data_IF_758647575435
#
_entry.id   IF_758647575435
#
_cell.length_a   1.000
_cell.length_b   1.000
_cell.length_c   1.000
_cell.angle_alpha   90.00
_cell.angle_beta   90.00
_cell.angle_gamma   90.00
#
_symmetry.space_group_name_H-M   'P 1'
#
loop_
_entity.id
_entity.type
_entity.pdbx_description
1 polymer ?
#
# COMPACT_ATOMS: atom_id res chain seq x y z
N UNK A 1 -20.45 -8.05 -3.19
CA UNK A 1 -19.76 -8.26 -3.93
C UNK A 1 -17.71 -9.60 -3.09
N UNK A 2 -17.75 -10.27 -4.11
CA UNK A 2 -16.95 -11.29 -3.31
C UNK A 2 -15.71 -10.04 -3.24
N UNK A 3 -14.97 -10.41 -1.84
CA UNK A 3 -13.80 -9.68 -1.64
C UNK A 3 -12.27 -10.40 -2.46
N UNK A 4 -11.72 -9.23 -3.27
CA UNK A 4 -10.66 -9.24 -4.00
C UNK A 4 -9.35 -9.34 -3.33
N UNK A 5 -8.37 -9.68 -3.90
CA UNK A 5 -7.05 -9.96 -3.41
C UNK A 5 -6.21 -9.48 -4.76
N UNK A 6 -5.37 -8.04 -4.78
CA UNK A 6 -4.89 -8.06 -5.98
C UNK A 6 -2.96 -8.59 -5.81
N UNK A 7 -2.57 -9.14 -6.35
CA UNK A 7 -1.25 -9.90 -6.55
C UNK A 7 0.27 -8.61 -6.69
N UNK A 8 0.43 -8.35 -5.65
CA UNK A 8 1.71 -6.99 -5.88
C UNK A 8 2.99 -8.09 -5.14
N UNK A 9 3.05 -9.74 -4.90
CA UNK A 9 3.86 -10.10 -4.31
C UNK A 9 5.52 -10.70 -5.45
N UNK A 10 6.45 -10.73 -4.99
CA UNK A 10 7.42 -10.58 -5.99
C UNK A 10 8.55 -11.86 -5.19
N UNK A 11 8.05 -12.84 -5.14
CA UNK A 11 9.07 -14.09 -5.13
C UNK A 11 9.76 -14.75 -6.25
N UNK A 12 10.62 -15.11 -6.11
CA UNK A 12 11.94 -16.08 -7.16
C UNK A 12 10.90 -17.05 -7.50
N UNK A 13 10.78 -17.78 -8.48
CA UNK A 13 9.74 -18.42 -9.21
C UNK A 13 8.37 -18.76 -8.18
N UNK A 14 8.22 -17.77 -8.54
CA UNK A 14 6.23 -17.48 -8.32
C UNK A 14 5.54 -17.86 -9.13
N UNK A 15 4.86 -19.01 -9.09
CA UNK A 15 3.75 -19.65 -9.87
C UNK A 15 2.93 -18.05 -10.57
N UNK A 16 2.31 -18.33 -11.62
CA UNK A 16 0.95 -17.26 -11.57
C UNK A 16 0.13 -17.66 -10.55
N UNK A 17 -0.31 -16.89 -10.11
CA UNK A 17 -1.14 -16.49 -8.85
C UNK A 17 -2.70 -16.14 -8.96
N UNK A 18 -2.97 -15.90 -10.19
CA UNK A 18 -4.38 -15.59 -10.62
C UNK A 18 -4.95 -17.42 -10.80
N UNK A 19 -4.74 -18.74 -10.74
CA UNK A 19 -5.05 -19.79 -10.88
C UNK A 19 -5.23 -20.29 -9.26
N UNK A 20 -5.27 -19.29 -8.27
CA UNK A 20 -5.20 -18.93 -6.47
C UNK A 20 -6.14 -17.97 -6.67
N UNK A 21 -6.65 -17.41 -7.53
CA UNK A 21 -7.51 -16.47 -7.41
C UNK A 21 -7.03 -14.81 -7.17
N UNK A 22 -5.95 -14.60 -7.16
CA UNK A 22 -5.45 -13.20 -6.86
C UNK A 22 -5.75 -12.65 -8.70
N UNK A 23 -5.86 -11.57 -8.14
CA UNK A 23 -6.03 -10.32 -9.46
C UNK A 23 -4.62 -9.70 -9.75
N UNK A 24 -4.04 -9.71 -10.90
CA UNK A 24 -3.26 -8.73 -11.16
C UNK A 24 -3.31 -7.29 -11.32
N UNK A 25 -2.12 -6.82 -10.57
CA UNK A 25 -2.14 -5.61 -10.52
C UNK A 25 -1.12 -4.85 -11.10
N UNK A 26 -0.52 -3.82 -11.75
CA UNK A 26 1.01 -2.93 -12.38
C UNK A 26 1.15 -1.76 -10.95
N UNK A 27 2.39 -2.09 -10.84
CA UNK A 27 2.96 -1.02 -10.18
C UNK A 27 4.24 -0.09 -10.85
N UNK A 28 4.37 1.25 -10.32
CA UNK A 28 5.02 2.59 -10.96
C UNK A 28 5.56 2.55 -9.89
N UNK A 29 6.79 2.44 -9.35
CA UNK A 29 7.72 3.02 -8.26
C UNK A 29 9.18 3.79 -8.43
N UNK A 30 9.61 3.29 -9.63
CA UNK A 30 11.06 3.27 -9.82
C UNK A 30 11.63 4.58 -11.30
N UNK A 31 10.44 4.81 -11.74
CA UNK A 31 10.68 5.81 -12.98
C UNK A 31 10.95 6.77 -13.22
N UNK A 32 10.89 7.52 -12.04
CA UNK A 32 11.33 9.34 -11.77
C UNK A 32 9.81 9.61 -12.12
N UNK A 33 9.73 11.19 -11.24
CA UNK A 33 8.46 11.65 -11.49
C UNK A 33 8.01 12.50 -12.62
N UNK A 34 8.40 12.45 -13.67
CA UNK A 34 8.31 12.45 -15.34
C UNK A 34 6.83 12.52 -15.51
N UNK A 35 5.68 12.86 -15.59
CA UNK A 35 4.59 12.73 -15.78
C UNK A 35 4.51 11.79 -17.28
N UNK A 36 5.43 12.72 -18.48
CA UNK A 36 5.82 11.78 -19.54
C UNK A 36 6.03 10.07 -19.42
N UNK A 37 7.36 10.09 -18.70
CA UNK A 37 6.92 8.49 -18.35
C UNK A 37 5.98 7.67 -17.62
N UNK A 38 5.16 8.20 -16.59
CA UNK A 38 4.24 7.76 -16.20
C UNK A 38 3.31 7.26 -16.90
N UNK A 39 2.88 8.38 -18.04
CA UNK A 39 1.66 8.21 -19.17
C UNK A 39 2.25 7.18 -19.95
N UNK A 40 3.50 6.66 -20.33
CA UNK A 40 3.76 5.95 -21.11
C UNK A 40 3.91 4.90 -20.50
N UNK A 41 4.13 4.33 -19.44
CA UNK A 41 4.16 3.47 -18.69
C UNK A 41 2.49 2.81 -18.35
N UNK A 42 2.10 3.28 -18.07
CA UNK A 42 0.46 3.35 -17.94
C UNK A 42 -0.32 3.23 -19.58
N UNK A 43 0.26 3.83 -20.63
CA UNK A 43 -0.58 3.34 -21.61
C UNK A 43 0.13 1.64 -22.34
N UNK A 44 0.71 0.78 -21.56
CA UNK A 44 1.30 -0.05 -21.93
C UNK A 44 0.54 -1.19 -20.83
N UNK A 45 -0.29 -0.82 -19.67
CA UNK A 45 -0.79 -1.56 -18.35
C UNK A 45 -2.51 -2.09 -18.68
N UNK A 46 -2.44 -3.20 -18.92
CA UNK A 46 -3.44 -4.18 -18.92
C UNK A 46 -4.27 -4.16 -18.22
N UNK A 47 -4.15 -4.11 -16.62
CA UNK A 47 -4.43 -4.21 -15.11
C UNK A 47 -5.33 -3.60 -14.91
N UNK A 48 -6.59 -3.81 -13.99
CA UNK A 48 -7.72 -3.07 -14.10
C UNK A 48 -6.96 -2.15 -12.49
N UNK A 49 -6.13 -2.23 -12.13
CA UNK A 49 -6.10 -1.19 -10.64
C UNK A 49 -4.35 -0.82 -11.39
N UNK A 50 -4.14 0.54 -11.52
CA UNK A 50 -2.55 1.07 -11.62
C UNK A 50 -2.53 1.68 -9.89
N UNK A 51 -0.94 1.08 -9.66
CA UNK A 51 -0.40 1.88 -8.70
C UNK A 51 0.70 3.20 -9.02
N UNK A 52 0.78 4.26 -8.87
CA UNK A 52 1.51 5.37 -9.03
C UNK A 52 1.88 5.72 -8.20
N UNK A 53 3.61 5.08 -7.33
CA UNK A 53 3.73 5.18 -6.29
C UNK A 53 5.01 5.98 -6.40
N UNK A 54 5.31 7.16 -5.84
CA UNK A 54 6.23 8.44 -5.69
C UNK A 54 6.62 8.89 -4.10
N UNK A 55 6.98 7.52 -3.55
CA UNK A 55 7.44 7.75 -1.65
C UNK A 55 8.42 8.65 -1.53
N UNK A 56 9.36 8.77 -2.58
CA UNK A 56 10.67 9.48 -2.01
C UNK A 56 10.12 11.46 -1.88
N UNK A 57 8.88 11.43 -2.59
CA UNK A 57 8.49 12.71 -2.09
C UNK A 57 8.11 13.28 -1.16
N UNK A 58 7.76 14.21 -0.59
CA UNK A 58 7.84 14.92 0.48
C UNK A 58 5.69 14.86 0.41
N UNK A 59 5.31 13.86 1.97
CA UNK A 59 3.67 13.77 2.05
C UNK A 59 3.57 14.39 3.34
N UNK A 60 4.56 14.18 4.51
CA UNK A 60 4.01 14.64 5.90
C UNK A 60 4.49 16.04 6.50
N UNK A 61 3.26 17.02 6.42
CA UNK A 61 3.80 18.58 6.75
C UNK A 61 4.00 18.12 8.62
N UNK A 62 3.99 17.20 9.68
CA UNK A 62 4.50 17.46 10.72
C UNK A 62 5.87 17.20 11.25
N UNK A 63 6.74 16.39 9.57
CA UNK A 63 8.10 16.28 9.87
C UNK A 63 8.65 16.50 8.73
N UNK A 64 8.15 17.21 7.63
CA UNK A 64 8.97 18.19 6.57
C UNK A 64 8.12 19.51 5.87
N UNK A 65 8.69 20.24 5.47
CA UNK A 65 8.52 21.86 5.30
C UNK A 65 6.96 21.74 4.41
N UNK A 66 6.13 22.51 4.69
CA UNK A 66 4.75 22.59 3.64
C UNK A 66 5.15 22.94 2.34
N UNK A 67 5.99 23.68 1.61
CA UNK A 67 6.76 24.04 0.77
C UNK A 67 6.84 22.67 -0.28
N UNK A 68 7.85 22.12 0.61
CA UNK A 68 7.82 20.28 0.12
C UNK A 68 7.39 19.53 -0.11
N UNK A 69 5.89 19.41 0.86
CA UNK A 69 4.81 18.48 1.15
C UNK A 69 4.05 19.06 -0.61
N UNK A 70 3.78 20.17 -0.66
CA UNK A 70 2.91 21.10 -1.65
C UNK A 70 3.42 20.69 -3.30
N UNK A 71 5.18 20.54 -3.02
CA UNK A 71 5.55 20.57 -4.53
C UNK A 71 5.24 18.60 -4.92
N UNK A 72 5.79 18.09 -3.95
CA UNK A 72 5.32 16.84 -3.81
C UNK A 72 4.13 15.90 -4.12
N UNK A 73 2.70 16.70 -3.77
CA UNK A 73 1.38 16.99 -4.29
C UNK A 73 1.54 17.21 -6.00
N UNK A 74 2.04 18.24 -6.34
CA UNK A 74 2.16 18.76 -6.97
C UNK A 74 2.67 17.51 -8.45
N UNK A 75 3.63 17.21 -8.33
CA UNK A 75 4.22 16.12 -9.20
C UNK A 75 3.49 15.17 -8.41
N UNK A 76 2.64 14.71 -7.81
CA UNK A 76 2.03 13.03 -7.63
C UNK A 76 0.79 13.66 -8.83
N UNK A 77 0.29 14.58 -8.54
CA UNK A 77 -1.42 15.06 -9.18
C UNK A 77 -1.34 15.18 -10.44
N UNK A 78 0.32 15.33 -11.26
CA UNK A 78 0.69 15.35 -12.59
C UNK A 78 1.04 14.25 -12.99
N UNK A 79 1.65 13.15 -12.37
CA UNK A 79 1.49 11.37 -12.64
C UNK A 79 0.48 10.65 -12.58
N UNK A 80 -0.57 11.24 -11.84
CA UNK A 80 -1.61 10.38 -11.68
C UNK A 80 -2.69 10.85 -12.72
N UNK A 81 -2.85 12.22 -13.10
CA UNK A 81 -3.14 12.90 -14.45
C UNK A 81 -2.42 11.93 -16.01
N UNK A 82 -1.47 12.44 -15.61
CA UNK A 82 -1.47 11.78 -16.81
C UNK A 82 -1.17 9.64 -17.35
N UNK A 83 -1.30 8.93 -15.99
CA UNK A 83 -1.83 7.26 -16.40
C UNK A 83 -3.07 7.90 -16.67
N UNK A 84 -4.05 8.59 -15.92
CA UNK A 84 -5.59 8.41 -16.22
C UNK A 84 -5.46 8.53 -17.69
N UNK A 85 -4.79 9.73 -18.04
CA UNK A 85 -5.17 9.66 -19.82
C UNK A 85 -4.56 9.03 -20.68
N UNK A 86 -3.72 8.47 -20.10
CA UNK A 86 -3.01 7.63 -21.34
C UNK A 86 -2.78 5.92 -21.20
N UNK A 87 -3.73 5.40 -19.53
CA UNK A 87 -3.73 4.26 -19.71
C UNK A 87 -4.64 3.30 -20.32
N UNK A 88 -3.87 2.34 -20.99
CA UNK A 88 -4.36 1.54 -21.60
C UNK A 88 -5.51 0.70 -21.62
N UNK A 89 -6.21 0.31 -20.23
CA UNK A 89 -7.26 -0.09 -19.47
C UNK A 89 -8.37 1.35 -19.35
N UNK A 90 -8.68 1.42 -20.24
CA UNK A 90 -9.89 3.17 -19.75
C UNK A 90 -10.95 3.12 -18.67
N UNK A 91 -10.85 1.70 -18.18
CA UNK A 91 -11.34 1.01 -16.55
C UNK A 91 -10.82 0.91 -15.69
N UNK A 92 -9.19 0.72 -16.16
CA UNK A 92 -8.65 1.26 -15.00
C UNK A 92 -8.48 1.85 -13.62
N UNK A 93 -8.46 1.57 -12.79
CA UNK A 93 -8.61 2.57 -11.18
C UNK A 93 -7.01 2.75 -10.90
N UNK A 94 -6.84 4.14 -10.62
CA UNK A 94 -5.73 4.75 -9.94
C UNK A 94 -5.61 5.06 -8.65
N UNK A 95 -4.67 4.03 -8.40
CA UNK A 95 -4.37 4.42 -6.29
C UNK A 95 -2.57 4.89 -6.43
N UNK A 96 -2.51 5.34 -5.02
CA UNK A 96 -1.15 5.07 -4.86
C UNK A 96 -0.79 5.08 -3.41
N UNK A 97 0.66 4.71 -3.22
CA UNK A 97 0.49 3.76 -1.30
C UNK A 97 1.14 4.90 -0.61
N UNK A 98 0.14 4.52 0.63
CA UNK A 98 0.46 4.93 1.97
C UNK A 98 0.36 6.30 2.33
N UNK A 99 -0.26 7.32 0.74
CA UNK A 99 -0.14 9.00 1.40
C UNK A 99 -1.48 9.48 1.59
N UNK A 100 -2.73 8.48 1.55
CA UNK A 100 -3.61 9.06 1.67
C UNK A 100 -4.60 7.66 2.68
N UNK A 101 -4.19 7.61 3.72
CA UNK A 101 -3.82 8.68 4.55
C UNK A 101 -2.40 8.24 4.94
N UNK A 102 -1.22 9.24 5.34
CA UNK A 102 -0.05 9.34 5.64
C UNK A 102 -0.01 8.21 7.08
N UNK A 103 0.52 7.21 6.70
CA UNK A 103 0.73 5.81 7.78
C UNK A 103 0.86 6.49 9.11
N UNK A 104 0.10 5.49 10.27
CA UNK A 104 0.25 6.50 11.39
C UNK A 104 0.75 4.82 12.38
N UNK A 105 1.23 4.90 12.91
CA UNK A 105 0.70 3.43 14.05
C UNK A 105 0.50 4.34 15.48
N UNK A 106 1.00 5.13 15.91
CA UNK A 106 1.38 5.15 17.80
C UNK A 106 0.41 6.60 17.55
N UNK A 107 -0.28 7.58 16.69
CA UNK A 107 -0.92 7.82 16.69
C UNK A 107 -2.89 7.39 17.01
N UNK A 108 -3.16 5.96 16.74
CA UNK A 108 -4.10 5.34 16.98
C UNK A 108 -3.85 4.17 18.29
N UNK A 109 -2.88 4.01 18.67
CA UNK A 109 -2.13 3.36 19.59
C UNK A 109 -2.22 3.56 20.67
N UNK A 110 -1.72 4.95 20.69
CA UNK A 110 -1.43 5.63 22.17
C UNK A 110 -1.77 6.85 21.87
N UNK A 111 -3.46 7.34 21.36
CA UNK A 111 -3.73 8.70 21.41
C UNK A 111 -3.54 9.74 22.59
N UNK A 112 -3.19 10.81 21.58
CA UNK A 112 -3.63 12.02 22.57
C UNK A 112 -4.46 12.97 21.71
N UNK A 113 -5.43 14.00 22.38
CA UNK A 113 -6.08 14.84 21.17
C UNK A 113 -4.69 15.77 20.40
N UNK A 114 -3.91 16.19 20.83
CA UNK A 114 -3.00 16.99 19.92
C UNK A 114 -2.09 15.95 18.74
N UNK A 115 -1.90 14.86 18.52
CA UNK A 115 -1.34 13.61 17.92
C UNK A 115 -2.16 13.52 16.99
N UNK A 116 -3.83 13.12 17.74
CA UNK A 116 -5.23 13.19 16.63
C UNK A 116 -4.77 14.36 15.44
N UNK A 117 -5.46 15.37 16.11
CA UNK A 117 -5.75 17.12 15.38
C UNK A 117 -4.48 16.88 14.86
N UNK A 118 -3.30 16.84 14.85
CA UNK A 118 -1.74 16.86 14.16
C UNK A 118 -2.22 15.62 13.02
N UNK A 119 -2.26 14.47 12.68
CA UNK A 119 -2.72 13.42 12.30
C UNK A 119 -4.05 13.89 11.26
N UNK A 120 -4.85 14.06 11.81
CA UNK A 120 -5.98 14.83 10.60
C UNK A 120 -5.69 15.91 9.66
N UNK A 121 -5.18 16.58 10.35
CA UNK A 121 -4.83 17.81 9.92
C UNK A 121 -3.77 17.51 8.75
N UNK A 122 -2.84 16.79 8.59
CA UNK A 122 -1.67 16.43 7.82
C UNK A 122 -2.74 15.60 6.45
N UNK A 123 -3.76 14.93 7.04
CA UNK A 123 -4.49 14.22 6.11
C UNK A 123 -5.62 14.87 5.37
N UNK A 124 -6.03 16.19 5.68
CA UNK A 124 -6.71 16.65 5.26
C UNK A 124 -5.49 17.72 4.20
N UNK A 125 -4.30 17.93 4.62
CA UNK A 125 -3.77 18.75 3.79
C UNK A 125 -2.65 18.05 2.42
N UNK A 126 -3.38 16.67 2.94
CA UNK A 126 -3.05 15.62 1.28
C UNK A 126 -4.15 15.25 0.89
N UNK A 127 -5.45 15.91 1.23
CA UNK A 127 -6.97 15.69 0.47
C UNK A 127 -6.91 16.12 -1.12
N UNK A 128 -5.85 16.97 -1.49
CA UNK A 128 -5.82 17.74 -2.83
C UNK A 128 -5.37 16.94 -3.73
N UNK A 129 -4.24 15.90 -3.31
CA UNK A 129 -4.28 14.71 -3.95
C UNK A 129 -5.23 13.58 -4.61
N UNK A 130 -6.06 13.59 -3.63
CA UNK A 130 -7.16 12.01 -3.20
C UNK A 130 -7.99 12.08 -4.57
N UNK A 131 -8.46 14.03 -5.17
CA UNK A 131 -9.16 14.29 -5.73
C UNK A 131 -8.96 13.62 -6.99
N UNK A 132 -7.69 13.43 -7.94
CA UNK A 132 -7.26 12.80 -8.78
C UNK A 132 -6.75 11.32 -8.64
N UNK A 133 -7.21 10.45 -7.50
CA UNK A 133 -7.26 9.55 -7.30
C UNK A 133 -8.60 8.52 -7.63
N UNK A 134 -8.64 7.18 -7.97
CA UNK A 134 -10.07 6.62 -8.18
C UNK A 134 -10.29 5.36 -6.98
N UNK A 135 -9.26 5.33 -6.50
CA UNK A 135 -9.23 4.80 -5.25
C UNK A 135 -7.89 5.01 -4.01
N UNK A 136 -8.51 4.76 -2.67
CA UNK A 136 -7.05 4.99 -1.65
C UNK A 136 -6.73 3.53 -1.11
N UNK A 137 -5.08 3.91 -1.12
CA UNK A 137 -4.52 2.25 -0.38
C UNK A 137 -3.64 2.69 0.57
N UNK A 138 -4.38 2.76 1.88
CA UNK A 138 -3.27 2.84 2.59
C UNK A 138 -2.06 1.85 3.27
N UNK A 139 -1.25 2.21 3.97
CA UNK A 139 -0.49 1.09 4.27
C UNK A 139 -0.95 0.41 5.32
N UNK A 140 -1.36 -0.86 5.82
CA UNK A 140 -1.63 -1.44 6.78
C UNK A 140 -0.45 -2.51 7.16
N UNK A 141 0.70 -2.35 6.85
CA UNK A 141 1.86 -3.13 6.73
C UNK A 141 1.92 -3.39 8.65
N UNK A 142 2.25 -4.41 9.11
CA UNK A 142 3.12 -4.93 10.31
C UNK A 142 4.17 -4.46 10.67
N UNK A 143 4.50 -3.65 11.68
CA UNK A 143 5.69 -2.96 11.62
C UNK A 143 6.28 -3.82 13.19
N UNK A 144 5.14 -4.14 13.89
CA UNK A 144 5.62 -4.49 15.45
C UNK A 144 5.37 -5.72 15.78
N UNK A 145 5.42 -6.64 16.36
CA UNK A 145 4.78 -7.75 16.84
C UNK A 145 3.50 -7.77 18.35
N UNK A 146 2.84 -6.71 17.88
CA UNK A 146 1.45 -5.99 18.31
C UNK A 146 0.09 -6.22 17.86
N UNK A 147 -0.63 -7.48 17.66
CA UNK A 147 -1.59 -7.59 16.98
C UNK A 147 -2.51 -6.60 17.54
N UNK A 148 -2.60 -6.35 19.22
CA UNK A 148 -4.05 -5.49 19.13
C UNK A 148 -3.98 -3.83 18.72
N UNK A 149 -2.60 -3.40 19.18
CA UNK A 149 -1.58 -2.05 18.68
C UNK A 149 -2.19 -2.21 16.75
N UNK A 150 -2.07 -3.52 15.93
CA UNK A 150 -1.96 -3.27 14.34
C UNK A 150 -3.27 -3.10 14.13
N UNK A 151 -4.30 -3.76 15.01
CA UNK A 151 -5.56 -3.85 14.97
C UNK A 151 -6.33 -2.56 14.96
N UNK A 152 -5.92 -1.81 16.06
CA UNK A 152 -6.27 -0.26 16.55
C UNK A 152 -6.07 0.21 15.14
N UNK A 153 -4.74 0.44 15.14
CA UNK A 153 -4.20 1.42 13.91
C UNK A 153 -4.94 1.05 12.30
N UNK A 154 -4.97 0.09 12.07
CA UNK A 154 -5.41 -0.38 10.78
C UNK A 154 -6.79 0.28 10.79
N UNK A 155 -7.94 -0.17 11.70
CA UNK A 155 -8.84 0.32 12.12
C UNK A 155 -9.00 2.23 11.57
N UNK A 156 -8.18 2.37 12.56
CA UNK A 156 -8.29 3.64 12.35
C UNK A 156 -7.72 4.67 10.81
N UNK A 157 -6.56 4.00 10.32
CA UNK A 157 -6.07 3.68 9.06
C UNK A 157 -7.28 4.11 7.70
N UNK A 158 -8.14 3.25 8.10
CA UNK A 158 -8.73 2.59 7.11
C UNK A 158 -10.49 3.44 7.05
N UNK A 159 -10.84 4.03 8.38
CA UNK A 159 -11.79 5.19 8.83
C UNK A 159 -11.33 6.00 8.13
N UNK A 160 -10.23 6.66 8.08
CA UNK A 160 -9.51 8.07 8.22
C UNK A 160 -9.43 8.03 6.31
N UNK A 161 -8.97 6.63 5.72
CA UNK A 161 -9.23 6.73 4.21
C UNK A 161 -10.30 6.88 3.87
N UNK A 162 -11.96 6.44 4.23
CA UNK A 162 -13.26 6.77 3.57
C UNK A 162 -13.61 8.07 3.86
N UNK A 163 -12.66 9.18 4.21
CA UNK A 163 -12.83 10.49 4.97
C UNK A 163 -12.40 11.74 3.60
N UNK A 164 -11.98 10.55 2.62
CA UNK A 164 -11.71 10.97 1.37
C UNK A 164 -12.88 10.95 0.10
N UNK A 165 -13.33 11.67 0.48
CA UNK A 165 -14.98 11.46 -0.43
C UNK A 165 -15.73 10.12 -0.64
N UNK A 166 -15.43 9.09 0.32
CA UNK A 166 -16.20 8.22 0.37
C UNK A 166 -15.71 6.80 -0.71
N UNK A 167 -14.34 7.03 -1.65
CA UNK A 167 -13.84 6.36 -2.44
C UNK A 167 -13.45 5.00 -2.11
N UNK A 168 -13.55 4.19 -2.86
CA UNK A 168 -12.83 2.86 -2.19
C UNK A 168 -11.74 2.51 -1.95
N UNK A 169 -11.90 1.85 -0.74
CA UNK A 169 -10.53 1.66 -0.14
C UNK A 169 -9.98 0.36 -0.15
N UNK A 170 -8.75 0.34 -0.94
CA UNK A 170 -7.84 -0.95 -1.31
C UNK A 170 -6.71 -0.99 -0.30
N UNK A 171 -6.62 -1.40 0.75
CA UNK A 171 -5.56 -1.40 1.89
C UNK A 171 -3.92 -2.31 1.05
N UNK A 172 -2.92 -1.87 1.43
CA UNK A 172 -1.51 -2.53 1.18
C UNK A 172 -1.62 -3.60 2.54
N UNK A 173 -1.52 -4.92 2.55
CA UNK A 173 -0.68 -5.60 3.76
C UNK A 173 0.25 -6.74 3.11
N UNK A 174 1.10 -7.07 4.25
CA UNK A 174 2.04 -8.32 3.83
C UNK A 174 1.90 -9.37 4.70
N UNK A 175 2.22 -10.62 4.49
CA UNK A 175 2.35 -11.78 4.68
C UNK A 175 2.97 -11.37 5.87
N UNK A 176 4.78 -10.87 5.30
CA UNK A 176 5.77 -10.34 6.10
C UNK A 176 5.80 -9.22 7.44
N UNK A 177 6.34 -9.26 7.88
CA UNK A 177 6.79 -8.09 8.93
C UNK A 177 7.59 -6.82 7.66
N UNK A 178 7.30 -5.39 7.83
CA UNK A 178 7.55 -4.11 7.18
C UNK A 178 9.17 -4.85 7.70
N UNK A 179 10.21 -3.92 6.78
CA UNK A 179 11.57 -4.59 6.50
C UNK A 179 12.22 -3.63 7.87
N UNK A 180 11.45 -2.48 8.08
CA UNK A 180 12.50 -1.41 8.68
C UNK A 180 13.09 -1.82 10.35
N UNK A 181 12.15 -2.45 10.62
CA UNK A 181 12.99 -2.95 11.99
C UNK A 181 13.24 -4.24 12.25
N UNK A 182 15.01 -4.25 12.24
CA UNK A 182 15.94 -5.16 11.86
C UNK A 182 15.40 -6.68 12.83
N UNK A 183 14.35 -6.00 14.17
CA UNK A 183 13.93 -7.09 14.81
C UNK A 183 13.12 -8.46 14.08
N UNK A 184 11.87 -7.61 13.31
CA UNK A 184 11.25 -8.49 12.66
C UNK A 184 11.41 -8.92 10.64
N UNK A 185 12.31 -8.04 10.93
CA UNK A 185 12.59 -8.06 9.13
C UNK A 185 12.58 -9.71 9.45
N UNK A 186 11.96 -9.77 7.51
CA UNK A 186 12.29 -11.43 7.03
C UNK A 186 11.36 -12.70 8.14
N UNK A 187 10.39 -11.97 8.99
CA UNK A 187 9.60 -12.89 9.81
C UNK A 187 7.80 -12.83 9.10
N UNK A 188 7.23 -14.04 9.02
CA UNK A 188 6.25 -14.07 8.87
C UNK A 188 5.57 -13.30 10.17
N UNK A 189 4.07 -12.62 9.72
CA UNK A 189 3.57 -12.17 10.80
C UNK A 189 3.00 -13.50 11.45
N UNK A 190 2.71 -13.66 12.54
CA UNK A 190 1.95 -14.78 13.37
C UNK A 190 0.70 -14.52 12.91
N UNK A 191 -0.11 -12.81 13.27
CA UNK A 191 -1.40 -13.38 13.32
C UNK A 191 -1.79 -12.56 11.86
N UNK A 192 -1.11 -12.42 10.45
CA UNK A 192 -1.87 -12.43 9.06
C UNK A 192 -3.17 -13.06 9.43
N UNK A 193 -4.13 -14.04 9.44
CA UNK A 193 -5.18 -14.46 9.14
C UNK A 193 -6.28 -13.00 10.05
N UNK A 194 -5.69 -12.46 11.21
CA UNK A 194 -6.35 -11.59 11.48
C UNK A 194 -6.22 -10.51 10.69
N UNK A 195 -5.39 -9.94 10.13
CA UNK A 195 -4.86 -9.13 8.62
C UNK A 195 -5.80 -9.13 7.74
N UNK A 196 -6.30 -10.37 7.05
CA UNK A 196 -6.64 -10.87 5.96
C UNK A 196 -8.62 -10.45 6.81
N UNK A 197 -9.18 -11.00 7.54
CA UNK A 197 -9.84 -10.90 8.07
C UNK A 197 -10.77 -9.74 8.18
N UNK A 198 -9.82 -8.80 9.00
CA UNK A 198 -10.20 -7.63 9.66
C UNK A 198 -10.17 -6.83 8.14
N UNK A 199 -9.63 -7.01 7.17
CA UNK A 199 -9.40 -6.08 6.03
C UNK A 199 -11.15 -6.66 4.79
N UNK A 200 -10.97 -7.79 5.32
CA UNK A 200 -12.62 -8.88 4.38
C UNK A 200 -13.67 -7.68 4.99
N UNK A 201 -13.76 -7.48 6.14
CA UNK A 201 -14.92 -7.06 6.82
C UNK A 201 -15.17 -5.71 6.47
N UNK A 202 -13.81 -4.89 6.32
CA UNK A 202 -13.50 -3.40 5.88
C UNK A 202 -13.89 -3.22 5.22
N UNK A 203 -13.28 -3.35 4.00
CA UNK A 203 -13.10 -3.14 2.60
C UNK A 203 -13.85 -3.99 1.86
N UNK A 204 -13.67 -4.10 0.14
CA UNK A 204 -14.20 -4.79 -1.05
C UNK A 204 -12.77 -5.54 -1.28
N UNK A 205 -11.64 -5.14 -1.15
CA UNK A 205 -10.57 -5.35 -1.94
C UNK A 205 -9.12 -4.87 -1.11
N UNK A 206 -8.07 -6.17 -1.16
CA UNK A 206 -6.71 -5.53 -0.54
C UNK A 206 -5.49 -6.04 -1.60
N UNK A 207 -4.46 -5.25 -1.60
CA UNK A 207 -2.97 -5.04 -1.99
C UNK A 207 -1.90 -6.13 -1.29
N UNK A 208 -1.65 -7.74 -1.47
CA UNK A 208 -1.32 -8.08 -0.83
C UNK A 208 0.42 -8.21 -1.61
N UNK A 209 1.08 -7.61 -0.97
CA UNK A 209 2.63 -7.37 -1.21
C UNK A 209 3.57 -7.98 -0.36
N UNK A 210 4.74 -8.38 -0.70
CA UNK A 210 5.54 -8.90 -0.11
C UNK A 210 6.41 -9.90 -1.57
N UNK A 211 7.47 -11.01 -0.60
CA UNK A 211 8.46 -11.67 -1.28
C UNK A 211 9.66 -10.98 -1.35
N UNK A 212 9.81 -10.32 -0.88
CA UNK A 212 11.17 -9.40 -0.47
C UNK A 212 11.78 -9.66 0.24
N UNK A 213 13.37 -10.13 0.32
CA UNK A 213 14.27 -10.04 1.55
C UNK A 213 15.34 -9.01 1.52
N UNK A 214 15.39 -8.84 2.65
CA UNK A 214 16.23 -7.72 3.04
C UNK A 214 17.56 -8.00 3.94
N UNK A 215 18.61 -7.91 3.54
CA UNK A 215 19.90 -8.19 4.06
C UNK A 215 20.37 -7.00 5.44
N UNK A 216 21.28 -7.56 5.99
CA UNK A 216 22.00 -6.61 7.20
C UNK A 216 22.05 -5.00 6.34
N UNK A 217 22.50 -4.87 5.22
CA UNK A 217 23.36 -3.79 4.59
C UNK A 217 21.49 -3.01 3.89
N UNK A 218 20.78 -3.45 3.65
CA UNK A 218 19.99 -2.65 3.17
C UNK A 218 18.91 -1.94 3.97
N UNK A 219 19.20 -1.93 5.02
CA UNK A 219 18.69 -0.45 5.84
C UNK A 219 18.93 0.52 6.02
N UNK A 220 19.08 1.45 5.45
CA UNK A 220 19.22 2.91 5.84
C UNK A 220 20.22 3.63 4.79
N UNK A 221 20.66 2.90 3.92
CA UNK A 221 21.50 2.95 2.60
C UNK A 221 20.69 2.68 1.33
N UNK A 222 19.96 3.34 0.86
CA UNK A 222 18.39 3.42 -0.17
C UNK A 222 18.93 2.74 -1.50
N UNK A 223 19.91 2.34 -1.86
CA UNK A 223 20.38 1.71 -3.20
C UNK A 223 20.30 0.23 -3.37
N UNK A 224 20.39 -0.79 -2.43
CA UNK A 224 20.35 -2.37 -2.40
C UNK A 224 19.01 -2.70 -2.45
N UNK A 225 18.12 -2.75 -3.41
CA UNK A 225 16.90 -3.26 -3.83
C UNK A 225 17.26 -5.22 -2.52
N UNK A 226 16.06 -5.07 -1.75
CA UNK A 226 16.16 -6.45 -1.19
C UNK A 226 16.01 -7.48 -2.77
N UNK A 227 16.47 -8.62 -2.14
CA UNK A 227 16.49 -10.04 -2.78
C UNK A 227 15.09 -10.66 -3.14
N UNK A 228 14.45 -11.23 -4.30
CA UNK A 228 13.12 -12.23 -4.08
C UNK A 228 13.22 -13.11 -3.21
N UNK A 229 12.60 -13.78 -2.08
CA UNK A 229 12.46 -14.89 -1.99
C UNK A 229 12.02 -16.33 -2.58
N UNK A 230 12.55 -17.17 -2.17
CA UNK A 230 12.19 -18.80 -2.99
C UNK A 230 10.57 -18.75 -2.66
N UNK A 231 9.80 -18.75 -3.77
CA UNK A 231 8.20 -19.47 -3.52
C UNK A 231 8.44 -20.45 -2.78
N UNK A 232 7.53 -20.49 -1.59
CA UNK A 232 6.74 -21.66 -0.61
C UNK A 232 5.48 -21.75 -0.90
N UNK A 233 5.24 -23.44 -1.78
CA UNK A 233 3.75 -23.51 -2.03
C UNK A 233 3.17 -23.69 -1.03
N UNK A 234 3.83 -23.99 0.35
CA UNK A 234 2.96 -24.85 1.74
C UNK A 234 3.54 -23.79 2.46
N UNK A 235 3.47 -22.33 2.64
CA UNK A 235 3.60 -21.21 3.30
C UNK A 235 2.55 -21.22 4.24
N UNK A 236 2.64 -21.08 5.44
CA UNK A 236 0.85 -21.44 6.39
C UNK A 236 0.14 -19.91 5.91
N UNK A 237 1.05 -18.47 5.45
CA UNK A 237 0.16 -17.65 5.01
C UNK A 237 -1.00 -17.59 3.83
N UNK A 238 -0.41 -18.35 2.87
CA UNK A 238 -1.16 -18.84 1.51
C UNK A 238 -1.85 -19.58 2.07
N UNK A 239 -2.43 -20.07 3.06
CA UNK A 239 -3.11 -21.20 3.37
C UNK A 239 -4.47 -20.22 3.50
N UNK A 240 -4.12 -19.00 4.54
CA UNK A 240 -4.96 -18.07 4.39
C UNK A 240 -5.72 -17.39 3.84
N UNK A 241 -4.50 -17.15 2.41
CA UNK A 241 -4.93 -16.33 1.59
C UNK A 241 -6.33 -16.92 0.78
N UNK A 242 -5.59 -18.36 0.50
CA UNK A 242 -6.60 -19.22 -0.01
C UNK A 242 -8.04 -19.24 0.53
N UNK A 243 -7.76 -19.90 2.12
CA UNK A 243 -9.15 -19.77 2.68
C UNK A 243 -9.94 -18.28 1.99
N UNK A 244 -9.47 -17.27 2.41
CA UNK A 244 -10.07 -16.14 2.23
C UNK A 244 -10.73 -15.54 0.42
N UNK A 245 -9.90 -16.15 -0.32
CA UNK A 245 -10.54 -16.09 -1.84
C UNK A 245 -11.41 -16.89 -2.26
N UNK A 246 -11.64 -18.47 -1.23
CA UNK A 246 -12.78 -19.02 -1.74
C UNK A 246 -13.90 -18.48 -0.61
N UNK A 247 -13.71 -17.84 0.14
CA UNK A 247 -14.97 -17.34 0.70
C UNK A 247 -15.28 -18.17 1.88
N UNK A 248 -14.10 -19.22 2.30
CA UNK A 248 -14.16 -19.97 3.68
C UNK A 248 -13.85 -18.66 4.48
#
# INVERSE_FOLDING_TARGET
MAFKLYNLLGFKDQPDLTLEGLSPISWYSRGGYDPVIVGKWASEQKSELLIVDFEALCSDVRVQQAECVAQGHAQRIAGFRAAKRDRKNQQARIGTYGVCPVYDYWTPVMPTDEKVLAWHGTNRFNSVIADDLDVICPSLYSFYDDEKGWLKAAIANIEESYRYGGKPVIPFISPHYHPSDPKFRNKVVPYFGTVLNTVRERCDSAILWGGWWFGPKDVGKGDEPGHPWPWDKNAVWMNEVRRIVRGL
#
